data_IF_385641882235
#
_entry.id   IF_385641882235
#
_cell.length_a   1.000
_cell.length_b   1.000
_cell.length_c   1.000
_cell.angle_alpha   90.00
_cell.angle_beta   90.00
_cell.angle_gamma   90.00
#
_symmetry.space_group_name_H-M   'P 1'
#
loop_
_entity.id
_entity.type
_entity.pdbx_description
1 polymer ?
#
# COMPACT_ATOMS: atom_id res chain seq x y z
N UNK A 1 -31.72 -10.76 58.26
CA UNK A 1 -30.29 -10.15 57.58
C UNK A 1 -29.67 -11.19 56.77
N UNK A 2 -29.23 -10.69 55.33
CA UNK A 2 -29.26 -10.08 54.92
C UNK A 2 -29.31 -10.09 53.22
N UNK A 3 -29.73 -8.91 52.59
CA UNK A 3 -30.17 -8.89 51.23
C UNK A 3 -28.96 -7.77 50.69
N UNK A 4 -28.44 -8.59 49.78
CA UNK A 4 -27.32 -8.36 48.83
C UNK A 4 -27.85 -7.58 47.29
N UNK A 5 -27.69 -5.93 47.41
CA UNK A 5 -28.60 -6.04 46.69
C UNK A 5 -27.47 -5.64 45.18
N UNK A 6 -27.80 -5.97 44.32
CA UNK A 6 -26.96 -5.69 43.08
C UNK A 6 -27.06 -4.76 42.29
N UNK A 7 -26.22 -3.72 42.25
CA UNK A 7 -26.17 -2.61 42.09
C UNK A 7 -25.21 -2.77 40.58
N UNK A 8 -26.01 -2.50 39.55
CA UNK A 8 -25.86 -2.56 38.02
C UNK A 8 -24.80 -1.08 37.77
N UNK A 9 -23.59 -1.48 38.15
CA UNK A 9 -22.73 -0.50 37.26
C UNK A 9 -22.67 -0.89 35.60
N UNK A 10 -23.70 -0.38 34.92
CA UNK A 10 -23.64 -0.04 33.58
C UNK A 10 -22.93 1.22 33.24
N UNK A 11 -21.65 1.18 33.98
CA UNK A 11 -20.63 2.68 33.35
C UNK A 11 -20.24 2.05 32.10
N UNK A 12 -21.38 3.41 31.52
CA UNK A 12 -20.90 3.80 29.75
C UNK A 12 -20.00 4.13 30.22
N UNK A 13 -18.86 4.01 29.80
CA UNK A 13 -17.76 4.31 28.97
C UNK A 13 -17.66 5.24 27.84
N UNK A 14 -18.31 6.39 27.58
CA UNK A 14 -17.65 7.42 26.81
C UNK A 14 -16.21 7.69 26.71
N UNK A 15 -15.85 6.81 25.77
CA UNK A 15 -14.29 7.04 25.47
C UNK A 15 -14.66 8.41 24.28
N UNK A 16 -14.58 9.43 25.04
CA UNK A 16 -14.28 10.96 24.81
C UNK A 16 -12.40 10.90 23.48
N UNK A 17 -12.99 10.12 22.19
CA UNK A 17 -11.56 10.46 21.38
C UNK A 17 -10.87 12.16 21.04
N UNK A 18 -10.64 12.58 22.23
CA UNK A 18 -10.20 13.63 21.83
C UNK A 18 -8.86 13.62 20.64
N UNK A 19 -9.49 14.39 19.49
CA UNK A 19 -8.99 14.66 18.52
C UNK A 19 -8.43 16.03 18.96
N UNK A 20 -6.52 15.11 18.71
CA UNK A 20 -5.86 16.28 18.96
C UNK A 20 -5.07 17.25 17.92
N UNK A 21 -4.90 18.27 17.90
CA UNK A 21 -4.86 19.23 16.95
C UNK A 21 -3.72 19.92 17.23
N UNK A 22 -2.67 20.38 16.28
CA UNK A 22 -1.46 20.96 16.98
C UNK A 22 -2.09 22.76 16.26
N UNK A 23 -2.12 24.02 17.11
CA UNK A 23 -2.54 25.07 16.22
C UNK A 23 -1.03 25.89 15.86
N UNK A 24 -1.20 26.52 14.90
CA UNK A 24 -0.19 27.03 14.58
C UNK A 24 -0.08 28.95 14.89
N UNK A 25 0.72 29.64 14.42
CA UNK A 25 1.01 30.79 15.08
C UNK A 25 -0.36 32.03 14.68
N UNK A 26 -1.29 31.73 13.47
CA UNK A 26 -1.73 32.65 12.44
C UNK A 26 -2.97 31.89 13.51
N UNK A 27 -3.16 31.44 14.58
CA UNK A 27 -4.36 30.30 15.32
C UNK A 27 -4.99 29.33 14.00
N UNK A 28 -4.41 28.85 12.63
CA UNK A 28 -4.62 27.70 12.10
C UNK A 28 -4.76 26.59 12.88
N UNK A 29 -5.36 25.61 12.64
CA UNK A 29 -5.23 24.57 12.82
C UNK A 29 -4.80 23.09 12.10
N UNK A 30 -3.69 22.42 12.49
CA UNK A 30 -3.51 21.46 11.80
C UNK A 30 -3.58 20.25 12.49
N UNK A 31 -3.76 18.94 12.28
CA UNK A 31 -3.53 17.39 12.51
C UNK A 31 -2.23 17.21 13.57
N UNK A 32 -2.48 17.00 14.91
CA UNK A 32 -1.30 16.71 15.47
C UNK A 32 -0.32 16.21 15.13
N UNK A 33 0.25 15.10 13.86
CA UNK A 33 1.05 14.69 13.27
C UNK A 33 1.74 15.82 12.20
N UNK A 34 0.90 16.63 11.96
CA UNK A 34 1.35 17.89 11.03
C UNK A 34 2.24 18.82 11.41
N UNK A 35 3.26 19.47 10.68
CA UNK A 35 3.65 20.82 10.79
C UNK A 35 3.52 21.49 10.31
N UNK A 36 3.28 22.88 10.92
CA UNK A 36 2.77 24.20 10.90
C UNK A 36 4.18 25.17 9.67
N UNK A 37 3.55 25.11 8.08
CA UNK A 37 4.77 25.67 7.31
C UNK A 37 3.64 26.78 6.88
N UNK A 38 4.58 27.95 6.90
CA UNK A 38 4.70 29.38 6.06
C UNK A 38 3.81 29.26 4.69
N UNK A 39 3.15 30.09 4.44
CA UNK A 39 2.49 30.44 2.87
C UNK A 39 2.91 31.84 2.82
N UNK A 40 2.17 32.72 1.54
CA UNK A 40 2.13 33.69 1.23
C UNK A 40 0.85 33.93 1.91
N UNK A 41 0.06 33.34 2.19
CA UNK A 41 -1.17 33.94 3.24
C UNK A 41 -1.43 33.53 4.36
N UNK A 42 -0.22 32.62 5.12
CA UNK A 42 -0.59 32.21 6.76
C UNK A 42 -0.22 30.94 6.68
N UNK A 43 -0.24 30.28 7.57
CA UNK A 43 0.29 29.10 7.55
C UNK A 43 -0.70 27.81 6.87
N UNK A 44 0.09 26.41 6.85
CA UNK A 44 -0.87 25.44 6.48
C UNK A 44 -0.20 24.43 6.49
N UNK A 45 -0.53 23.03 6.31
CA UNK A 45 -0.01 21.70 7.63
C UNK A 45 0.65 21.18 6.35
N UNK A 46 2.13 20.48 6.80
CA UNK A 46 2.50 19.75 6.27
C UNK A 46 2.36 18.41 6.72
N UNK A 47 1.66 17.30 6.19
CA UNK A 47 1.52 15.48 6.60
C UNK A 47 2.57 15.05 7.11
N UNK A 48 3.96 15.64 7.69
CA UNK A 48 5.22 15.26 8.53
C UNK A 48 5.03 15.99 9.53
N UNK A 49 5.26 15.44 10.97
CA UNK A 49 5.59 15.21 11.80
C UNK A 49 7.13 15.63 11.83
N UNK A 50 7.89 17.57 12.48
CA UNK A 50 9.36 18.21 11.92
C UNK A 50 9.37 17.97 10.61
N UNK A 51 8.51 18.49 9.80
CA UNK A 51 8.80 18.54 8.78
C UNK A 51 9.37 19.73 7.85
N UNK A 52 10.37 19.95 7.10
CA UNK A 52 11.27 20.60 6.68
C UNK A 52 10.33 21.99 5.81
N UNK A 53 9.88 22.99 5.81
CA UNK A 53 9.38 23.42 5.18
C UNK A 53 9.81 24.27 3.85
N UNK A 54 9.85 24.36 2.79
CA UNK A 54 10.42 24.24 1.22
C UNK A 54 10.30 26.32 1.33
N UNK A 55 11.65 26.81 0.44
CA UNK A 55 11.36 28.25 0.75
C UNK A 55 10.14 28.53 -0.99
N UNK A 56 9.48 27.53 -1.75
CA UNK A 56 9.24 27.81 -2.82
C UNK A 56 7.23 28.31 -1.89
N UNK A 57 7.27 28.12 -0.60
CA UNK A 57 5.65 28.56 0.46
C UNK A 57 4.64 27.49 -0.12
N UNK A 58 5.27 26.67 -1.13
CA UNK A 58 4.04 25.26 -1.24
C UNK A 58 4.01 24.36 -1.22
N UNK A 59 5.47 23.59 -0.50
CA UNK A 59 5.84 22.46 -0.26
C UNK A 59 6.91 21.81 0.86
N UNK A 60 6.75 21.13 1.07
CA UNK A 60 7.60 20.54 2.25
C UNK A 60 7.96 19.32 1.95
N UNK A 61 8.67 18.71 2.60
CA UNK A 61 9.74 17.35 2.94
C UNK A 61 10.00 16.95 4.37
N UNK A 62 10.16 15.34 4.22
CA UNK A 62 9.76 14.62 5.64
C UNK A 62 11.40 14.87 6.45
N UNK A 63 10.80 14.77 7.73
CA UNK A 63 12.51 14.91 8.57
C UNK A 63 13.67 14.57 7.70
N UNK A 64 14.69 15.32 7.96
CA UNK A 64 15.75 14.70 7.47
C UNK A 64 16.39 14.67 6.01
N UNK A 65 15.28 15.31 5.53
CA UNK A 65 15.35 15.80 3.50
C UNK A 65 15.17 17.41 3.53
N UNK A 66 16.22 17.57 2.70
CA UNK A 66 16.20 18.62 2.06
C UNK A 66 15.55 19.13 0.90
N UNK A 67 14.90 20.31 0.18
CA UNK A 67 14.18 20.87 -0.80
C UNK A 67 15.20 21.20 -1.52
N UNK A 68 15.38 20.58 -2.84
CA UNK A 68 16.03 20.67 -4.11
C UNK A 68 15.02 21.83 -5.33
N UNK A 69 14.56 22.58 -4.77
CA UNK A 69 13.87 23.70 -5.58
C UNK A 69 14.10 23.03 -7.49
N UNK A 70 15.10 23.44 -7.91
CA UNK A 70 15.29 22.92 -9.39
C UNK A 70 14.95 21.83 -9.99
N UNK A 71 14.92 20.36 -9.10
CA UNK A 71 14.29 19.59 -9.28
C UNK A 71 13.06 19.00 -8.83
N UNK A 72 12.55 20.06 -7.99
CA UNK A 72 10.95 19.64 -7.20
C UNK A 72 11.65 18.56 -6.25
N UNK A 73 12.72 18.28 -5.49
CA UNK A 73 13.03 16.49 -4.95
C UNK A 73 12.93 16.99 -3.43
N UNK A 74 12.70 16.29 -2.34
CA UNK A 74 13.03 16.10 -1.09
C UNK A 74 14.77 15.60 -1.60
N UNK A 75 15.49 15.68 -0.78
CA UNK A 75 17.14 14.88 -1.10
C UNK A 75 17.54 14.75 0.63
N UNK A 76 17.98 13.39 0.79
CA UNK A 76 18.46 13.43 1.83
C UNK A 76 20.03 13.93 2.59
N UNK A 77 19.56 14.71 3.73
CA UNK A 77 21.04 15.21 4.14
C UNK A 77 22.35 14.76 3.64
N UNK A 78 22.30 13.14 3.77
CA UNK A 78 23.87 12.56 3.75
C UNK A 78 23.69 11.58 2.95
N UNK A 79 22.79 11.36 1.78
CA UNK A 79 22.49 10.33 1.02
C UNK A 79 21.59 10.81 -0.30
N UNK A 80 22.38 12.01 -1.19
CA UNK A 80 21.91 12.42 -2.14
C UNK A 80 20.85 11.59 -3.28
N UNK A 81 21.23 10.48 -3.45
CA UNK A 81 20.93 9.41 -3.88
C UNK A 81 19.48 8.71 -3.50
N UNK A 82 18.99 8.98 -2.34
CA UNK A 82 17.68 9.26 -1.67
C UNK A 82 16.92 10.57 -2.31
N UNK A 83 16.39 10.47 -3.15
CA UNK A 83 15.52 11.40 -3.46
C UNK A 83 13.83 10.82 -3.46
N UNK A 84 12.85 11.95 -2.98
CA UNK A 84 11.47 11.63 -3.89
C UNK A 84 10.94 13.02 -3.85
N UNK A 85 9.45 13.36 -4.35
CA UNK A 85 9.20 14.19 -4.55
C UNK A 85 8.52 15.15 -3.76
N UNK A 86 8.94 16.48 -3.77
CA UNK A 86 8.37 17.55 -2.71
C UNK A 86 6.67 17.02 -2.55
N UNK A 87 6.17 17.66 -1.31
CA UNK A 87 4.92 17.41 -1.47
C UNK A 87 4.07 18.64 -0.78
N UNK A 88 3.19 18.74 -1.38
CA UNK A 88 2.21 20.05 -1.66
C UNK A 88 2.02 20.47 -0.06
N UNK A 89 1.43 21.23 0.68
CA UNK A 89 1.36 21.72 2.20
C UNK A 89 0.00 21.29 1.95
N UNK A 90 -1.17 21.31 2.94
CA UNK A 90 -2.53 21.24 3.28
C UNK A 90 -2.93 22.36 3.83
N UNK A 91 -4.23 22.97 3.22
CA UNK A 91 -4.68 23.89 4.11
C UNK A 91 -4.71 24.01 5.49
N UNK A 92 -4.57 24.91 6.38
CA UNK A 92 -5.03 24.47 7.67
C UNK A 92 -6.18 25.40 7.93
N UNK A 93 -7.09 24.19 8.83
CA UNK A 93 -8.27 24.95 8.94
C UNK A 93 -8.52 26.29 9.83
N UNK A 94 -9.12 26.83 9.50
CA UNK A 94 -9.23 28.43 9.97
C UNK A 94 -10.19 29.04 10.85
N UNK A 95 -9.95 29.36 12.07
CA UNK A 95 -11.07 30.04 12.80
C UNK A 95 -12.16 30.02 11.85
N UNK A 96 -13.50 29.81 11.90
CA UNK A 96 -14.62 30.39 11.26
C UNK A 96 -14.35 31.69 12.39
N UNK A 97 -14.85 33.07 11.33
CA UNK A 97 -15.14 34.18 12.31
C UNK A 97 -16.96 33.89 11.90
N UNK A 98 -17.23 34.15 13.44
CA UNK A 98 -18.86 34.36 13.93
C UNK A 98 -19.78 34.35 12.95
N UNK A 99 -20.42 33.27 12.11
CA UNK A 99 -21.30 33.65 11.00
C UNK A 99 -22.69 33.83 11.96
N UNK A 100 -23.28 34.86 11.57
CA UNK A 100 -24.78 34.90 12.07
C UNK A 100 -25.75 34.61 12.10
N UNK A 101 -26.75 34.35 12.59
CA UNK A 101 -27.58 33.04 12.69
C UNK A 101 -28.23 32.93 10.99
N UNK A 102 -28.23 31.88 11.14
CA UNK A 102 -29.64 31.24 10.06
C UNK A 102 -30.85 31.91 9.33
N UNK A 103 -30.75 32.24 8.98
CA UNK A 103 -32.38 32.59 7.66
C UNK A 103 -32.62 31.73 6.80
N UNK A 104 -33.50 30.58 6.68
CA UNK A 104 -34.13 29.50 5.77
C UNK A 104 -34.29 30.65 5.01
N UNK A 105 -34.03 30.09 3.61
CA UNK A 105 -34.68 30.24 2.21
C UNK A 105 -34.46 29.40 1.27
N UNK A 106 -35.52 28.37 0.82
CA UNK A 106 -35.57 27.18 -0.51
C UNK A 106 -34.36 25.92 -0.67
N UNK A 107 -34.81 25.31 -0.20
CA UNK A 107 -34.62 24.14 -0.63
C UNK A 107 -34.77 23.95 -1.87
N UNK A 108 -34.30 24.22 -3.33
CA UNK A 108 -33.76 23.34 -4.46
C UNK A 108 -33.40 21.84 -4.85
N UNK A 109 -34.36 21.12 -4.63
CA UNK A 109 -33.73 19.96 -5.11
C UNK A 109 -32.88 19.86 -6.01
N UNK A 110 -31.29 19.64 -5.63
CA UNK A 110 -30.84 19.03 -6.63
C UNK A 110 -30.28 17.77 -6.23
N UNK A 111 -30.26 16.64 -6.71
CA UNK A 111 -29.83 15.33 -6.38
C UNK A 111 -28.10 15.22 -6.26
N UNK A 112 -28.16 15.64 -4.42
CA UNK A 112 -26.96 15.50 -4.18
C UNK A 112 -26.02 13.82 -4.82
N UNK A 113 -25.27 14.35 -6.00
CA UNK A 113 -24.15 13.20 -5.99
C UNK A 113 -23.07 13.36 -5.56
N UNK A 114 -23.18 12.73 -4.68
CA UNK A 114 -21.82 12.27 -3.48
C UNK A 114 -20.78 12.17 -4.24
N UNK A 115 -19.92 13.03 -4.79
CA UNK A 115 -18.61 12.87 -5.48
C UNK A 115 -18.03 12.53 -4.51
N UNK A 116 -17.64 11.36 -4.49
CA UNK A 116 -16.70 10.65 -4.27
C UNK A 116 -15.43 11.26 -4.91
N UNK A 117 -14.49 11.60 -4.43
CA UNK A 117 -13.20 11.84 -5.23
C UNK A 117 -12.66 10.36 -5.72
N UNK A 118 -11.86 10.08 -6.80
CA UNK A 118 -10.95 9.32 -7.11
C UNK A 118 -9.91 9.33 -7.23
N UNK A 119 -8.85 8.48 -6.72
CA UNK A 119 -7.50 8.45 -6.52
C UNK A 119 -7.39 7.82 -8.29
N UNK A 120 -7.16 8.55 -9.51
CA UNK A 120 -6.81 8.68 -10.70
C UNK A 120 -5.04 7.58 -10.75
N UNK A 121 -4.59 6.30 -10.66
CA UNK A 121 -3.55 6.07 -11.00
C UNK A 121 -3.09 5.76 -12.24
N UNK A 122 -3.81 5.72 -13.17
CA UNK A 122 -3.52 5.75 -14.51
C UNK A 122 -4.96 6.44 -15.31
N UNK A 123 -4.63 6.18 -16.83
CA UNK A 123 -5.69 6.48 -17.69
C UNK A 123 -6.73 4.97 -18.13
N UNK A 124 -6.59 4.00 -17.10
CA UNK A 124 -7.38 3.07 -17.41
C UNK A 124 -7.77 2.38 -15.70
N UNK A 125 -7.17 2.72 -14.58
CA UNK A 125 -7.10 2.14 -13.20
C UNK A 125 -7.54 3.60 -12.02
N UNK A 126 -8.38 3.01 -11.49
CA UNK A 126 -8.76 4.28 -9.95
C UNK A 126 -8.92 3.63 -9.22
N UNK A 127 -8.21 4.07 -8.15
CA UNK A 127 -8.64 3.56 -6.59
C UNK A 127 -9.54 4.68 -6.17
N UNK A 128 -10.18 4.33 -4.79
CA UNK A 128 -11.34 4.81 -3.57
C UNK A 128 -10.14 6.07 -3.31
N UNK A 129 -11.16 7.10 -3.02
CA UNK A 129 -10.15 7.93 -1.87
C UNK A 129 -9.81 7.92 -0.35
N UNK A 130 -8.51 8.41 -0.37
CA UNK A 130 -7.67 8.10 1.06
C UNK A 130 -6.73 6.92 0.64
N UNK A 131 -6.76 5.89 -0.84
CA UNK A 131 -5.80 4.77 -1.01
C UNK A 131 -4.75 5.20 -1.85
N UNK A 132 -3.38 4.29 -1.77
CA UNK A 132 -2.49 5.05 -2.58
C UNK A 132 -2.38 3.84 -3.79
N UNK A 133 -2.16 4.58 -4.89
CA UNK A 133 -1.91 3.99 -5.79
C UNK A 133 -0.43 2.61 -5.85
N UNK A 134 -0.58 1.49 -5.71
CA UNK A 134 0.86 0.49 -5.50
C UNK A 134 0.74 -0.03 -7.44
N UNK A 135 2.03 0.24 -7.89
CA UNK A 135 2.14 -0.43 -9.51
C UNK A 135 2.85 -1.69 -9.24
N UNK A 136 2.11 -2.88 -9.56
CA UNK A 136 2.47 -3.89 -9.83
C UNK A 136 3.72 -4.49 -10.60
N UNK A 137 4.34 -5.36 -10.68
CA UNK A 137 5.70 -5.22 -11.96
C UNK A 137 5.29 -5.90 -12.95
N UNK A 138 3.78 -6.56 -13.05
CA UNK A 138 3.33 -6.99 -14.86
C UNK A 138 2.74 -5.72 -14.90
N UNK A 139 2.60 -5.43 -14.66
CA UNK A 139 2.27 -3.57 -15.38
C UNK A 139 0.34 -2.94 -14.49
N UNK A 140 -0.40 -3.66 -13.50
CA UNK A 140 -1.43 -3.48 -13.43
C UNK A 140 -1.48 -2.51 -11.92
N UNK A 141 -2.65 -2.15 -12.08
CA UNK A 141 -2.44 -1.44 -10.20
C UNK A 141 -3.45 -1.33 -9.29
N UNK A 142 -3.06 -1.69 -7.81
CA UNK A 142 -3.79 -1.87 -6.78
C UNK A 142 -3.36 -1.08 -6.06
N UNK A 143 -4.56 -0.74 -5.46
CA UNK A 143 -5.02 0.07 -4.10
C UNK A 143 -4.69 -0.27 -2.89
N UNK A 144 -3.92 0.57 -2.53
CA UNK A 144 -2.87 0.50 -1.21
C UNK A 144 -4.31 1.17 0.05
N UNK A 145 -4.65 0.77 1.29
CA UNK A 145 -5.55 0.93 2.13
C UNK A 145 -5.31 2.20 3.22
N UNK A 146 -3.56 2.67 3.06
CA UNK A 146 -2.88 3.51 3.65
C UNK A 146 -3.20 4.68 2.69
N UNK A 147 -3.21 6.19 3.21
CA UNK A 147 -2.82 7.39 2.70
C UNK A 147 -1.57 7.39 2.83
N UNK A 148 -0.93 7.68 1.94
CA UNK A 148 0.41 8.24 1.48
C UNK A 148 1.37 6.47 2.42
N UNK A 149 0.67 5.27 1.43
CA UNK A 149 1.27 4.55 1.94
C UNK A 149 2.62 3.97 1.32
N UNK A 150 3.80 2.90 1.50
CA UNK A 150 4.47 2.59 0.89
C UNK A 150 4.09 1.18 0.70
N UNK A 151 4.40 1.71 -1.01
CA UNK A 151 4.02 0.03 -1.97
C UNK A 151 5.65 -1.03 -1.74
N UNK A 152 5.16 -2.18 -1.67
CA UNK A 152 6.35 -3.17 -1.43
C UNK A 152 6.59 -3.28 -2.84
N UNK A 153 7.75 -3.74 -3.58
CA UNK A 153 8.09 -4.26 -4.92
C UNK A 153 7.32 -5.34 -5.36
N UNK A 154 6.44 -6.17 -4.83
CA UNK A 154 5.51 -7.09 -5.17
C UNK A 154 4.21 -6.50 -5.80
N UNK A 155 4.00 -5.30 -5.38
CA UNK A 155 2.72 -4.48 -5.79
C UNK A 155 1.50 -5.13 -5.28
N UNK A 156 1.64 -5.87 -4.34
CA UNK A 156 0.75 -6.50 -3.59
C UNK A 156 0.19 -6.18 -2.39
N UNK A 157 1.91 -6.30 -1.64
CA UNK A 157 1.72 -5.25 0.22
C UNK A 157 1.94 -3.59 -0.26
N UNK A 158 1.62 -2.86 0.47
CA UNK A 158 1.92 -1.91 1.20
C UNK A 158 1.80 -1.70 2.80
N UNK A 159 2.51 -0.97 3.03
CA UNK A 159 2.77 -0.74 4.86
C UNK A 159 2.31 1.12 4.83
N UNK A 160 1.81 1.18 6.04
CA UNK A 160 1.60 2.14 6.68
C UNK A 160 2.81 3.73 6.66
N UNK A 161 2.47 4.43 6.05
CA UNK A 161 3.43 5.52 6.19
C UNK A 161 4.51 5.58 7.29
N UNK A 162 5.77 5.57 6.61
CA UNK A 162 7.26 5.39 7.67
C UNK A 162 7.46 4.09 8.29
N UNK A 163 6.87 2.97 7.51
CA UNK A 163 7.19 1.95 7.66
C UNK A 163 8.04 1.15 5.95
N UNK A 164 8.46 0.40 6.42
CA UNK A 164 9.41 -0.58 5.39
C UNK A 164 8.67 -1.69 5.21
N UNK A 165 8.60 -2.00 3.76
CA UNK A 165 8.21 -3.40 3.80
C UNK A 165 9.42 -4.37 4.04
N UNK A 166 9.32 -5.96 4.81
CA UNK A 166 10.62 -6.47 5.14
C UNK A 166 10.59 -7.25 3.99
N UNK A 167 11.98 -7.84 3.98
CA UNK A 167 12.25 -8.61 2.41
C UNK A 167 11.33 -9.93 1.98
N UNK A 168 10.29 -10.26 2.81
CA UNK A 168 9.14 -11.19 2.57
C UNK A 168 7.89 -10.39 2.13
N UNK A 169 8.20 -8.97 2.29
CA UNK A 169 6.58 -7.93 2.03
C UNK A 169 5.91 -8.71 3.06
N UNK A 170 6.03 -9.56 3.66
CA UNK A 170 4.90 -9.53 5.13
C UNK A 170 4.58 -9.21 5.86
N UNK A 171 6.02 -8.03 6.19
CA UNK A 171 5.74 -7.36 7.94
C UNK A 171 5.70 -5.97 7.27
N UNK A 172 5.50 -5.08 7.73
CA UNK A 172 5.68 -4.09 7.50
C UNK A 172 6.83 -3.50 9.05
N UNK A 173 8.21 -2.79 8.87
CA UNK A 173 9.66 -2.83 9.73
C UNK A 173 9.90 -0.88 9.85
N UNK A 174 10.61 -0.83 10.92
CA UNK A 174 11.07 0.19 10.90
C UNK A 174 12.28 0.11 11.68
N UNK A 175 13.35 0.35 11.21
CA UNK A 175 14.40 0.65 11.57
C UNK A 175 15.15 -0.76 12.47
N UNK A 176 14.59 -2.01 11.79
CA UNK A 176 14.79 -3.06 12.32
C UNK A 176 13.98 -3.36 13.38
N UNK A 177 12.95 -3.15 14.11
CA UNK A 177 11.88 -3.18 14.75
C UNK A 177 10.75 -3.56 14.00
N UNK A 178 9.94 -5.40 14.20
CA UNK A 178 9.23 -5.58 13.54
C UNK A 178 7.42 -4.83 14.25
N UNK A 179 6.57 -3.92 13.18
CA UNK A 179 5.00 -3.62 13.54
C UNK A 179 4.65 -5.03 13.87
N UNK A 180 4.04 -4.56 15.13
CA UNK A 180 2.91 -5.69 15.54
C UNK A 180 1.68 -5.49 14.94
N UNK A 181 1.57 -5.44 13.99
CA UNK A 181 -0.39 -5.91 13.89
C UNK A 181 -0.79 -7.23 14.64
N UNK A 182 -1.51 -7.43 15.69
CA UNK A 182 -2.89 -8.15 16.07
C UNK A 182 -2.79 -8.76 14.75
N UNK A 183 -3.77 -9.95 14.79
CA UNK A 183 -4.05 -10.77 13.72
C UNK A 183 -5.55 -10.52 13.42
N UNK A 184 -5.74 -9.25 12.65
CA UNK A 184 -6.91 -9.02 11.84
C UNK A 184 -6.63 -7.75 11.08
N UNK A 185 -6.26 -8.40 9.68
CA UNK A 185 -6.47 -7.50 8.75
C UNK A 185 -5.91 -8.12 7.28
N UNK A 186 -5.99 -9.30 6.81
CA UNK A 186 -5.80 -9.14 5.80
C UNK A 186 -6.34 -8.43 4.28
N UNK A 187 -5.66 -8.07 3.39
CA UNK A 187 -5.36 -7.76 2.29
C UNK A 187 -5.05 -6.25 2.57
N UNK A 188 -3.69 -6.21 2.28
CA UNK A 188 -2.88 -4.57 2.40
C UNK A 188 -2.98 -3.89 1.15
N UNK A 189 -3.46 -4.23 -0.36
CA UNK A 189 -3.93 -4.17 -1.18
C UNK A 189 -5.16 -4.77 -2.09
N UNK A 190 -6.01 -3.89 -2.83
CA UNK A 190 -7.11 -4.47 -3.45
C UNK A 190 -6.65 -4.30 -5.40
N UNK A 191 -7.31 -4.76 -6.14
CA UNK A 191 -7.22 -4.35 -7.13
C UNK A 191 -7.74 -3.38 -7.70
N UNK A 192 -7.17 -2.43 -8.64
CA UNK A 192 -7.54 -1.07 -8.82
C UNK A 192 -8.90 -1.08 -10.19
N UNK A 193 -9.65 -0.86 -9.64
CA UNK A 193 -11.20 -0.68 -10.54
C UNK A 193 -10.76 0.50 -12.02
N UNK A 194 -10.78 -0.89 -13.17
CA UNK A 194 -10.94 -0.82 -14.78
C UNK A 194 -12.12 0.21 -15.10
N UNK A 195 -11.18 1.55 -15.68
CA UNK A 195 -12.27 2.85 -16.06
C UNK A 195 -12.85 2.05 -17.38
N UNK A 196 -14.36 1.02 -17.14
CA UNK A 196 -14.89 1.20 -18.78
C UNK A 196 -14.98 2.00 -19.75
N UNK A 197 -14.93 2.12 -20.87
CA UNK A 197 -15.49 3.10 -21.85
C UNK A 197 -16.97 2.83 -21.87
N UNK A 198 -17.99 3.76 -22.39
CA UNK A 198 -18.91 3.35 -22.07
C UNK A 198 -19.91 2.37 -23.15
N UNK A 199 -20.70 1.88 -22.34
CA UNK A 199 -21.42 0.48 -22.90
C UNK A 199 -21.83 0.73 -24.52
N UNK A 200 -21.33 -0.09 -25.56
CA UNK A 200 -22.32 -0.37 -26.67
C UNK A 200 -21.97 -1.66 -27.34
N UNK A 201 -22.79 -2.27 -26.53
CA UNK A 201 -23.18 -3.72 -27.18
C UNK A 201 -23.39 -4.08 -28.44
N UNK A 202 -23.35 -5.54 -29.24
CA UNK A 202 -24.16 -6.53 -29.41
C UNK A 202 -23.21 -8.14 -29.00
N UNK A 203 -24.12 -8.48 -28.09
CA UNK A 203 -24.80 -9.63 -28.42
C UNK A 203 -23.98 -11.09 -29.02
N UNK A 204 -23.47 -12.23 -28.63
CA UNK A 204 -24.02 -13.47 -28.98
C UNK A 204 -24.12 -14.13 -27.75
N UNK A 205 -25.12 -15.18 -27.80
CA UNK A 205 -25.81 -15.95 -27.26
C UNK A 205 -25.39 -16.77 -26.22
N UNK A 206 -25.51 -17.03 -24.90
CA UNK A 206 -25.91 -18.36 -24.13
C UNK A 206 -25.94 -19.57 -24.70
N UNK A 207 -25.67 -20.83 -23.15
CA UNK A 207 -25.99 -22.11 -23.22
C UNK A 207 -25.72 -21.85 -21.67
N UNK A 208 -26.50 -22.29 -20.60
CA UNK A 208 -26.28 -22.66 -19.17
C UNK A 208 -26.24 -24.20 -18.80
N UNK A 209 -25.94 -24.26 -18.00
CA UNK A 209 -25.97 -26.07 -16.70
C UNK A 209 -24.39 -26.43 -17.12
N UNK A 210 -24.11 -27.14 -15.62
CA UNK A 210 -24.48 -27.81 -14.88
C UNK A 210 -23.32 -27.68 -13.35
N UNK A 211 -24.61 -27.89 -12.56
CA UNK A 211 -24.36 -28.10 -11.45
C UNK A 211 -23.53 -29.32 -10.98
N UNK A 212 -22.60 -29.56 -10.24
CA UNK A 212 -22.12 -30.38 -9.51
C UNK A 212 -21.70 -30.84 -8.10
N UNK A 213 -22.31 -31.73 -7.70
CA UNK A 213 -22.31 -31.91 -5.94
C UNK A 213 -20.93 -31.76 -5.14
N UNK A 214 -21.16 -31.58 -4.17
CA UNK A 214 -20.13 -31.07 -2.89
C UNK A 214 -19.26 -32.31 -2.71
N UNK A 215 -17.83 -32.35 -3.04
CA UNK A 215 -17.16 -33.37 -2.42
C UNK A 215 -16.42 -32.63 -0.94
N UNK A 216 -17.19 -33.72 0.18
CA UNK A 216 -17.04 -33.33 1.29
C UNK A 216 -15.13 -33.29 2.14
N UNK A 217 -14.84 -32.59 2.74
CA UNK A 217 -13.71 -32.02 3.16
C UNK A 217 -12.66 -32.99 3.79
N UNK A 218 -11.58 -32.43 2.78
CA UNK A 218 -9.94 -33.10 3.76
C UNK A 218 -9.50 -32.16 3.74
N UNK A 219 -8.62 -31.24 4.43
CA UNK A 219 -7.67 -30.53 4.36
C UNK A 219 -7.63 -28.74 3.98
N UNK A 220 -7.02 -27.53 4.94
CA UNK A 220 -6.65 -26.12 4.29
C UNK A 220 -5.92 -26.27 3.12
N UNK A 221 -6.24 -26.60 2.27
CA UNK A 221 -5.64 -25.93 0.91
C UNK A 221 -4.49 -25.12 0.91
N UNK A 222 -3.38 -25.16 1.14
CA UNK A 222 -2.29 -24.35 0.87
C UNK A 222 -2.21 -23.55 -0.54
N UNK A 223 -2.49 -22.83 -0.76
CA UNK A 223 -2.67 -21.64 -1.83
C UNK A 223 -1.64 -22.03 -2.96
N UNK A 224 -1.54 -22.76 -4.46
CA UNK A 224 -0.36 -22.82 -5.28
C UNK A 224 -0.39 -22.06 -6.03
N UNK A 225 0.65 -21.98 -6.41
CA UNK A 225 1.76 -20.76 -7.69
C UNK A 225 1.34 -21.01 -8.77
N UNK A 226 0.46 -20.43 -9.58
CA UNK A 226 -0.07 -20.55 -10.88
C UNK A 226 1.09 -20.22 -11.36
N UNK A 227 1.62 -21.08 -12.66
CA UNK A 227 3.31 -20.27 -13.62
C UNK A 227 2.15 -19.98 -14.63
N UNK A 228 1.58 -20.96 -15.50
CA UNK A 228 0.64 -20.57 -16.37
C UNK A 228 -0.81 -21.40 -16.35
N UNK A 229 -1.70 -21.48 -17.32
CA UNK A 229 -2.83 -22.24 -17.52
C UNK A 229 -2.73 -23.81 -16.99
N UNK A 230 -1.72 -24.40 -17.49
CA UNK A 230 -1.22 -26.01 -17.35
C UNK A 230 -0.21 -26.19 -16.05
N UNK A 231 0.89 -25.16 -15.40
CA UNK A 231 1.73 -25.76 -14.94
C UNK A 231 1.80 -25.01 -13.36
N UNK A 232 1.98 -25.26 -12.33
CA UNK A 232 1.75 -24.93 -11.08
C UNK A 232 2.85 -25.53 -10.07
N UNK A 233 3.07 -24.86 -8.78
CA UNK A 233 4.12 -24.97 -8.04
C UNK A 233 3.61 -24.87 -6.15
N UNK A 234 3.87 -25.72 -5.21
CA UNK A 234 3.53 -25.49 -4.07
C UNK A 234 3.72 -23.95 -3.52
N UNK A 235 3.28 -23.78 -2.72
CA UNK A 235 2.93 -22.59 -1.86
C UNK A 235 4.45 -22.21 -1.42
N UNK A 236 5.21 -20.74 -1.50
CA UNK A 236 6.50 -20.83 -1.47
C UNK A 236 7.73 -20.64 -2.33
N UNK A 237 6.77 -21.53 -3.72
CA UNK A 237 8.03 -21.64 -4.59
C UNK A 237 7.55 -20.47 -5.53
N UNK A 238 8.81 -20.51 -6.25
CA UNK A 238 9.15 -19.42 -7.48
C UNK A 238 8.82 -19.75 -9.01
N UNK A 239 7.88 -19.54 -9.45
CA UNK A 239 8.17 -19.80 -11.43
C UNK A 239 9.28 -19.97 -11.91
N UNK A 240 10.10 -20.81 -12.47
CA UNK A 240 11.28 -20.18 -13.21
C UNK A 240 11.09 -21.39 -14.53
N UNK A 241 12.00 -20.41 -15.43
CA UNK A 241 11.75 -21.23 -16.89
C UNK A 241 13.00 -21.84 -16.84
N UNK A 242 13.02 -23.36 -17.12
CA UNK A 242 13.70 -24.21 -17.74
C UNK A 242 14.86 -23.90 -18.96
N UNK A 243 15.80 -24.77 -19.02
CA UNK A 243 16.54 -25.02 -20.11
C UNK A 243 16.25 -25.08 -21.31
N UNK A 244 14.69 -25.32 -21.43
CA UNK A 244 13.83 -25.82 -22.92
C UNK A 244 12.85 -24.61 -22.66
N UNK A 245 12.50 -23.75 -21.62
CA UNK A 245 11.13 -23.27 -21.60
C UNK A 245 10.33 -23.66 -21.09
N UNK A 246 10.18 -24.93 -20.84
CA UNK A 246 9.04 -25.57 -19.38
C UNK A 246 9.27 -24.83 -18.45
N UNK A 247 7.94 -24.67 -17.22
CA UNK A 247 7.56 -24.12 -16.10
C UNK A 247 8.58 -25.29 -15.14
N UNK A 248 9.50 -24.45 -14.22
CA UNK A 248 9.99 -25.38 -12.99
C UNK A 248 9.52 -24.60 -11.53
N UNK A 249 9.92 -25.06 -10.38
CA UNK A 249 9.81 -24.29 -9.84
C UNK A 249 11.05 -24.40 -8.69
N UNK A 250 11.11 -23.18 -8.82
CA UNK A 250 12.46 -22.38 -7.27
C UNK A 250 11.77 -22.90 -6.31
N UNK A 251 12.69 -23.64 -5.08
CA UNK A 251 12.55 -23.74 -3.59
C UNK A 251 12.51 -22.54 -2.63
N UNK A 252 12.81 -21.49 -3.40
CA UNK A 252 12.76 -20.04 -2.73
C UNK A 252 11.54 -19.17 -2.85
N UNK A 253 11.17 -18.59 -2.18
CA UNK A 253 9.99 -17.23 -2.41
C UNK A 253 10.60 -16.56 -3.17
N UNK A 254 10.15 -16.07 -4.17
CA UNK A 254 10.63 -14.74 -4.61
C UNK A 254 12.10 -15.12 -5.16
N UNK A 255 12.52 -16.36 -5.76
CA UNK A 255 14.07 -16.72 -6.06
C UNK A 255 14.27 -15.91 -7.34
N UNK A 256 15.51 -15.47 -7.17
CA UNK A 256 15.99 -15.00 -8.82
C UNK A 256 16.25 -16.76 -9.52
N UNK A 257 15.63 -16.44 -10.73
CA UNK A 257 16.40 -17.52 -11.65
C UNK A 257 17.46 -17.43 -12.74
N UNK A 258 18.36 -18.60 -12.18
CA UNK A 258 19.69 -18.16 -12.96
C UNK A 258 19.51 -18.94 -14.80
N UNK A 259 20.23 -18.15 -15.33
CA UNK A 259 20.51 -17.93 -16.82
C UNK A 259 20.22 -19.52 -17.50
N UNK A 260 21.00 -20.17 -16.84
CA UNK A 260 21.22 -21.74 -17.27
C UNK A 260 19.47 -22.78 -16.79
N UNK A 261 18.51 -22.14 -16.76
CA UNK A 261 17.51 -23.09 -16.46
C UNK A 261 17.53 -24.00 -15.29
N UNK A 262 18.21 -24.31 -14.69
CA UNK A 262 18.75 -25.30 -13.83
C UNK A 262 18.51 -24.98 -12.44
N UNK A 263 19.02 -23.62 -12.01
CA UNK A 263 20.22 -23.49 -10.76
C UNK A 263 18.63 -21.91 -10.57
N UNK A 264 18.60 -22.00 -9.07
CA UNK A 264 17.46 -20.01 -8.97
C UNK A 264 18.95 -20.04 -7.53
N UNK A 265 18.72 -18.56 -7.28
CA UNK A 265 18.93 -18.09 -5.82
C UNK A 265 17.67 -17.99 -5.36
N UNK A 266 18.07 -17.76 -3.39
CA UNK A 266 16.82 -17.15 -2.88
C UNK A 266 16.95 -15.71 -3.12
N UNK A 267 15.58 -15.38 -2.57
CA UNK A 267 15.34 -13.82 -2.92
C UNK A 267 16.88 -12.67 -2.20
N UNK A 268 17.06 -11.91 -3.29
CA UNK A 268 18.56 -11.17 -2.52
C UNK A 268 20.03 -11.37 -2.81
N UNK A 269 20.03 -12.71 -3.40
CA UNK A 269 20.95 -13.51 -4.28
C UNK A 269 21.09 -13.31 -5.82
N UNK A 270 22.30 -13.04 -6.11
CA UNK A 270 22.09 -13.16 -7.31
C UNK A 270 22.88 -14.27 -8.27
N UNK A 271 22.64 -14.96 -9.36
CA UNK A 271 23.73 -15.60 -9.89
C UNK A 271 24.83 -15.70 -10.09
N UNK A 272 26.10 -15.91 -9.72
CA UNK A 272 27.62 -15.97 -10.64
C UNK A 272 27.52 -16.15 -11.76
N UNK A 273 28.22 -15.88 -12.78
CA UNK A 273 28.36 -16.53 -14.05
C UNK A 273 27.91 -18.12 -14.41
N UNK A 274 28.62 -18.44 -13.42
CA UNK A 274 29.02 -20.71 -13.44
C UNK A 274 27.26 -20.52 -13.01
N UNK A 275 26.25 -20.04 -12.02
CA UNK A 275 24.83 -20.60 -12.00
C UNK A 275 24.79 -21.64 -10.81
N UNK A 276 26.55 -21.83 -10.26
CA UNK A 276 26.62 -23.06 -9.55
C UNK A 276 27.03 -22.17 -7.65
N UNK A 277 26.61 -20.83 -7.68
CA UNK A 277 26.63 -19.80 -6.75
C UNK A 277 26.11 -18.40 -6.56
N UNK A 278 25.51 -18.04 -5.61
CA UNK A 278 24.80 -17.45 -5.12
C UNK A 278 25.55 -16.21 -4.38
N UNK A 279 25.86 -15.00 -5.16
CA UNK A 279 26.60 -14.05 -4.88
C UNK A 279 25.35 -12.81 -3.67
N UNK A 280 25.51 -12.34 -2.40
CA UNK A 280 24.96 -11.63 -2.06
C UNK A 280 25.42 -10.35 -1.62
N UNK A 281 25.68 -9.27 -0.55
CA UNK A 281 25.87 -8.55 -0.20
C UNK A 281 26.96 -8.49 0.17
N UNK A 282 27.63 -9.19 1.22
CA UNK A 282 28.65 -9.92 2.50
C UNK A 282 28.76 -11.53 2.20
N UNK A 283 27.75 -11.97 1.27
CA UNK A 283 27.86 -13.88 1.22
C UNK A 283 28.02 -14.46 0.44
N UNK A 284 28.35 -15.52 -0.16
CA UNK A 284 28.50 -16.54 -1.30
C UNK A 284 27.79 -17.82 -0.66
N UNK A 285 26.66 -17.98 -1.46
CA UNK A 285 26.16 -19.40 -1.12
C UNK A 285 26.22 -20.45 -2.10
N UNK A 286 25.70 -21.54 -1.98
CA UNK A 286 25.42 -22.29 -3.26
C UNK A 286 24.31 -22.50 -3.64
N UNK A 287 24.27 -22.52 -4.85
CA UNK A 287 22.74 -22.42 -6.11
C UNK A 287 21.49 -23.35 -5.41
N UNK A 288 19.82 -23.08 -5.41
CA UNK A 288 19.75 -24.20 -5.30
C UNK A 288 19.12 -24.71 -6.70
N UNK A 289 18.60 -25.79 -6.98
CA UNK A 289 18.18 -26.63 -7.79
C UNK A 289 16.78 -26.64 -8.12
N UNK A 290 16.69 -26.09 -9.28
CA UNK A 290 14.85 -25.99 -9.76
C UNK A 290 14.49 -27.35 -9.97
N UNK A 291 13.26 -27.81 -9.59
CA UNK A 291 12.34 -28.48 -9.76
C UNK A 291 11.18 -28.61 -10.81
N UNK A 292 10.71 -29.54 -11.51
CA UNK A 292 9.72 -30.10 -12.39
C UNK A 292 8.31 -29.03 -11.89
N UNK A 293 7.89 -28.36 -12.58
CA UNK A 293 6.35 -27.94 -12.06
C UNK A 293 5.81 -28.81 -12.59
N UNK A 294 4.53 -28.61 -11.47
CA UNK A 294 3.43 -29.66 -11.27
C UNK A 294 2.58 -29.64 -12.66
N UNK A 295 1.55 -30.07 -13.14
CA UNK A 295 0.84 -30.32 -13.69
C UNK A 295 -0.71 -30.24 -13.54
N UNK A 296 -1.75 -29.56 -13.96
CA UNK A 296 -3.43 -29.92 -13.41
C UNK A 296 -3.61 -31.07 -14.65
#
# INVERSE_FOLDING_TARGET
MLRISVWLFMGVFVWDFASCSITCPDGSKCSDLATCCMTTQGYSCCPYPKAMCCADLTHCCPPGFRCNLVTQMCQKENQPWITMPMVKKEDAERPSLPVSPPQELQNTHVPDTKKSSVVHCDNLYTCPDGYTCCRHPKGVWFCCGYTLGRCCLDGYHCCPYGYDCDLTYTHCVRESLRYPFTPKQALSSIPASLISPPEDEPSFKETPMTTLTEARVSDPEAGVIRCDSKFYCSQGNTCCKGSTGQWNCCPYPLGQCCKDGVHCCQYGYTCDPSSLSCTGFFSQVPSGAQETARTD
#
